data_IF_253338247115
#
_entry.id   IF_253338247115
#
_cell.length_a   1.000
_cell.length_b   1.000
_cell.length_c   1.000
_cell.angle_alpha   90.00
_cell.angle_beta   90.00
_cell.angle_gamma   90.00
#
_symmetry.space_group_name_H-M   'P 1'
#
loop_
_entity.id
_entity.type
_entity.pdbx_description
1 polymer ?
#
# COMPACT_ATOMS: atom_id res chain seq x y z
N UNK A 1 -15.27 7.01 -13.77
CA UNK A 1 -15.43 6.42 -12.14
C UNK A 1 -13.59 5.93 -12.13
N UNK A 2 -12.92 6.44 -11.36
CA UNK A 2 -12.12 5.99 -10.83
C UNK A 2 -12.36 4.72 -9.55
N UNK A 3 -12.37 3.63 -10.28
CA UNK A 3 -13.05 2.45 -9.43
C UNK A 3 -11.63 2.52 -8.29
N UNK A 4 -11.71 2.63 -6.93
CA UNK A 4 -10.80 2.41 -6.01
C UNK A 4 -11.47 1.13 -5.00
N UNK A 5 -9.91 0.04 -5.28
CA UNK A 5 -10.72 -0.80 -3.98
C UNK A 5 -9.90 -0.90 -2.81
N UNK A 6 -10.36 -1.48 -1.59
CA UNK A 6 -9.27 -1.20 -0.59
C UNK A 6 -8.31 -2.40 -0.90
N UNK A 7 -7.23 -2.34 -0.43
CA UNK A 7 -6.09 -3.08 -0.37
C UNK A 7 -5.29 -3.16 0.94
N UNK A 8 -4.28 -4.01 1.45
CA UNK A 8 -3.25 -4.32 2.35
C UNK A 8 -2.28 -3.99 2.31
N UNK A 9 -1.52 -3.45 3.13
CA UNK A 9 -0.13 -3.18 2.86
C UNK A 9 0.47 -4.39 3.68
N UNK A 10 1.87 -4.84 3.87
CA UNK A 10 1.95 -5.83 3.87
C UNK A 10 3.95 -5.72 3.98
N UNK A 11 4.52 -5.12 5.20
CA UNK A 11 5.99 -5.24 5.20
C UNK A 11 6.20 -3.51 5.27
N UNK A 12 7.38 -2.85 5.32
CA UNK A 12 7.48 -1.32 5.32
C UNK A 12 7.55 -0.76 7.04
N UNK A 13 7.38 0.31 6.79
CA UNK A 13 7.94 0.78 8.52
C UNK A 13 6.50 0.69 9.13
N UNK A 14 6.54 0.31 10.61
CA UNK A 14 5.52 -0.01 11.54
C UNK A 14 4.96 0.70 12.44
N UNK A 15 4.94 2.43 11.91
CA UNK A 15 4.60 3.43 11.78
C UNK A 15 3.73 3.54 10.91
N UNK A 16 3.65 3.49 9.94
CA UNK A 16 2.59 3.62 8.78
C UNK A 16 1.38 4.09 9.43
N UNK A 17 0.23 5.10 8.77
CA UNK A 17 -1.21 5.24 9.68
C UNK A 17 -1.91 4.47 9.73
N UNK A 18 -1.80 3.80 8.18
CA UNK A 18 -3.09 2.73 7.66
C UNK A 18 -2.55 1.50 7.17
N UNK A 19 -3.26 0.47 7.44
CA UNK A 19 -2.48 -0.85 6.77
C UNK A 19 -3.38 -1.05 5.76
N UNK A 20 -4.87 -0.91 5.77
CA UNK A 20 -6.10 -1.07 4.75
C UNK A 20 -5.76 0.66 4.04
N UNK A 21 -5.63 0.53 2.57
CA UNK A 21 -6.04 1.44 1.62
C UNK A 21 -6.32 1.97 0.28
N UNK A 22 -6.76 2.68 0.03
CA UNK A 22 -7.72 2.52 -0.94
C UNK A 22 -6.51 2.96 -2.21
N UNK A 23 -6.42 1.98 -3.33
CA UNK A 23 -5.76 1.75 -4.25
C UNK A 23 -6.71 1.44 -5.47
N UNK A 24 -6.39 2.30 -7.07
CA UNK A 24 -7.18 1.96 -7.72
C UNK A 24 -6.92 0.79 -8.25
N UNK A 25 -7.44 -0.25 -8.87
CA UNK A 25 -7.85 -1.43 -9.06
C UNK A 25 -8.15 -2.20 -10.61
N UNK A 26 -7.62 -2.83 -10.81
CA UNK A 26 -6.35 -3.81 -10.52
C UNK A 26 -4.79 -2.65 -10.72
N UNK A 27 -4.39 -1.92 -9.79
CA UNK A 27 -3.65 -0.60 -10.35
C UNK A 27 -2.43 -0.80 -10.12
N UNK A 28 -1.61 0.52 -10.27
CA UNK A 28 0.04 0.37 -10.41
C UNK A 28 0.26 0.51 -8.65
N UNK A 29 1.86 0.66 -8.22
CA UNK A 29 2.40 0.75 -7.06
C UNK A 29 1.56 1.81 -6.17
N UNK A 30 1.48 1.62 -4.64
CA UNK A 30 1.24 2.56 -3.72
C UNK A 30 2.16 3.06 -3.00
N UNK A 31 1.81 4.51 -2.96
CA UNK A 31 2.94 5.09 -2.64
C UNK A 31 2.62 5.91 -1.55
N UNK A 32 3.27 5.82 -0.03
CA UNK A 32 2.41 6.55 0.84
C UNK A 32 3.51 7.49 1.52
N UNK A 33 3.23 8.74 1.79
CA UNK A 33 4.60 10.00 1.73
C UNK A 33 4.51 9.69 3.39
N UNK A 34 5.77 9.66 3.71
CA UNK A 34 6.57 9.54 5.46
C UNK A 34 7.81 9.39 5.79
N UNK A 35 7.63 10.05 6.64
CA UNK A 35 9.28 10.65 6.91
C UNK A 35 9.82 11.50 6.01
N UNK A 36 9.58 12.59 5.38
CA UNK A 36 10.30 12.91 4.20
C UNK A 36 10.65 12.36 2.76
N UNK A 37 10.01 11.34 2.65
CA UNK A 37 9.89 10.46 1.79
C UNK A 37 8.68 9.40 0.82
N UNK A 38 8.39 8.52 0.19
CA UNK A 38 7.61 7.50 -0.09
C UNK A 38 8.09 6.23 0.43
N UNK A 39 7.15 5.65 0.76
CA UNK A 39 7.70 3.76 0.88
C UNK A 39 6.36 3.52 -0.08
N UNK A 40 7.32 3.01 -0.69
CA UNK A 40 6.26 1.90 -2.06
C UNK A 40 5.88 0.16 -1.43
N UNK A 41 4.87 0.29 -2.23
CA UNK A 41 4.16 -1.13 -2.29
C UNK A 41 3.68 -1.40 -3.53
N UNK A 42 4.14 -2.71 -3.92
CA UNK A 42 3.82 -2.85 -5.42
C UNK A 42 2.82 -4.19 -5.49
N UNK A 43 1.66 -4.22 -6.03
CA UNK A 43 0.59 -5.27 -6.22
C UNK A 43 1.70 -7.14 -5.84
N UNK A 44 0.87 -7.96 -5.33
CA UNK A 44 1.33 -9.52 -5.58
C UNK A 44 0.05 -10.30 -5.85
N UNK A 45 0.15 -11.62 -5.60
CA UNK A 45 -0.75 -12.07 -6.29
C UNK A 45 -1.57 -12.55 -4.96
N UNK A 46 -1.08 -12.13 -3.79
CA UNK A 46 -1.63 -12.73 -2.35
C UNK A 46 -2.70 -11.98 -1.81
N UNK A 47 -3.84 -12.18 -1.48
CA UNK A 47 -4.84 -11.67 -0.72
C UNK A 47 -4.84 -12.24 0.65
N UNK A 48 -5.59 -11.04 1.44
CA UNK A 48 -5.58 -11.65 3.17
C UNK A 48 -7.03 -11.07 2.99
N UNK A 49 -7.39 -12.04 4.19
CA UNK A 49 -8.58 -11.66 4.96
C UNK A 49 -8.35 -10.77 6.00
N UNK A 50 -8.90 -9.69 5.65
CA UNK A 50 -8.88 -8.86 6.88
C UNK A 50 -10.38 -8.60 7.30
N UNK A 51 -10.95 -7.51 8.29
CA UNK A 51 -12.09 -7.53 8.83
C UNK A 51 -13.09 -6.61 7.63
N UNK A 52 -12.31 -6.38 6.68
CA UNK A 52 -13.48 -5.54 5.91
C UNK A 52 -13.49 -6.51 4.53
N UNK A 53 -13.03 -7.87 4.41
CA UNK A 53 -13.37 -9.09 3.62
C UNK A 53 -11.90 -9.37 3.12
N UNK A 54 -11.68 -9.99 1.73
CA UNK A 54 -10.61 -10.62 1.30
C UNK A 54 -10.11 -9.51 0.48
N UNK A 55 -8.65 -9.15 0.80
CA UNK A 55 -8.19 -7.80 0.22
C UNK A 55 -6.91 -8.28 -0.68
N UNK A 56 -6.62 -7.69 -1.37
CA UNK A 56 -5.23 -7.93 -2.19
C UNK A 56 -4.44 -7.52 -1.26
N UNK A 57 -2.79 -7.99 -1.35
CA UNK A 57 -2.29 -7.73 -0.75
C UNK A 57 -1.15 -7.38 -1.46
N UNK A 58 -0.91 -5.87 -1.25
CA UNK A 58 0.40 -5.16 -1.28
C UNK A 58 1.90 -4.89 -0.51
N UNK A 59 2.97 -5.45 -1.10
CA UNK A 59 4.10 -5.61 -0.35
C UNK A 59 4.81 -4.20 -0.14
N UNK A 60 5.93 -3.63 0.58
CA UNK A 60 6.62 -2.76 0.64
C UNK A 60 8.14 -3.48 0.02
N UNK A 61 8.52 -2.20 -0.92
CA UNK A 61 10.06 -3.03 -1.63
C UNK A 61 10.89 -1.95 -1.50
N UNK A 62 10.25 -0.75 -1.80
CA UNK A 62 11.73 0.43 -1.25
C UNK A 62 10.70 1.53 -0.73
N UNK A 63 12.07 2.34 -0.55
CA UNK A 63 11.28 3.73 -0.12
C UNK A 63 12.53 4.78 -0.57
N UNK A 64 11.88 5.91 -1.11
CA UNK A 64 12.57 7.47 -1.63
C UNK A 64 12.45 8.16 -0.82
N UNK A 65 13.94 8.67 -0.82
CA UNK A 65 13.87 9.88 0.35
C UNK A 65 13.08 11.39 -0.46
N UNK A 66 12.98 11.87 0.04
CA UNK A 66 12.97 13.35 -0.70
C UNK A 66 14.34 14.42 -0.12
N UNK A 67 14.66 15.23 -1.01
CA UNK A 67 15.71 15.85 -0.83
C UNK A 67 15.30 17.11 -0.20
N UNK A 68 16.07 17.13 1.15
CA UNK A 68 16.41 18.03 2.36
C UNK A 68 16.74 19.23 1.46
#
# INVERSE_FOLDING_TARGET
>A
MNDTEKVVLEGGPDDLPERIVRAPAPGPDVKIELRNGYEHFRPTSRQADTPEGRLAVYEWWERTEMPG
#
